data_IF_372456530431
#
_entry.id   IF_372456530431
#
_cell.length_a   1.000
_cell.length_b   1.000
_cell.length_c   1.000
_cell.angle_alpha   90.00
_cell.angle_beta   90.00
_cell.angle_gamma   90.00
#
_symmetry.space_group_name_H-M   'P 1'
#
loop_
_entity.id
_entity.type
_entity.pdbx_description
1 polymer ?
#
# COMPACT_ATOMS: atom_id res chain seq x y z
N UNK A 1 -18.90 -47.53 8.32
CA UNK A 1 -19.70 -46.78 7.77
C UNK A 1 -19.15 -45.47 8.62
N UNK A 2 -19.03 -45.65 9.70
CA UNK A 2 -18.83 -44.42 10.81
C UNK A 2 -17.67 -43.71 10.22
N UNK A 3 -16.53 -44.69 9.82
CA UNK A 3 -15.03 -44.02 9.46
C UNK A 3 -15.18 -42.80 8.25
N UNK A 4 -16.01 -43.10 7.38
CA UNK A 4 -16.45 -42.57 6.09
C UNK A 4 -16.83 -40.98 6.69
N UNK A 5 -17.77 -40.88 7.79
CA UNK A 5 -17.88 -39.46 8.07
C UNK A 5 -16.86 -38.89 9.28
N UNK A 6 -16.13 -39.62 10.14
CA UNK A 6 -15.36 -39.14 10.50
C UNK A 6 -14.20 -38.28 9.72
N UNK A 7 -13.82 -39.09 8.67
CA UNK A 7 -12.61 -38.72 7.39
C UNK A 7 -12.99 -37.63 7.18
N UNK A 8 -14.89 -37.70 6.32
CA UNK A 8 -14.95 -36.47 5.89
C UNK A 8 -15.48 -34.94 6.75
N UNK A 9 -15.82 -35.40 8.07
CA UNK A 9 -15.38 -34.07 8.86
C UNK A 9 -13.84 -33.71 8.96
N UNK A 10 -13.33 -34.41 9.60
CA UNK A 10 -11.80 -33.80 9.93
C UNK A 10 -10.97 -32.75 8.63
N UNK A 11 -11.23 -33.84 6.84
CA UNK A 11 -11.23 -32.75 5.95
C UNK A 11 -11.88 -31.62 6.08
N UNK A 12 -12.96 -31.41 6.49
CA UNK A 12 -13.67 -30.34 5.85
C UNK A 12 -13.51 -29.22 7.39
N UNK A 13 -12.95 -29.65 8.39
CA UNK A 13 -12.20 -28.91 9.51
C UNK A 13 -10.50 -28.34 8.77
N UNK A 14 -10.28 -29.02 8.46
CA UNK A 14 -8.84 -28.78 7.55
C UNK A 14 -8.96 -27.65 6.39
N UNK A 15 -9.87 -27.85 5.99
CA UNK A 15 -10.09 -27.03 4.71
C UNK A 15 -10.59 -25.62 5.30
N UNK A 16 -11.54 -25.13 6.52
CA UNK A 16 -11.83 -24.29 7.02
C UNK A 16 -10.78 -23.08 7.74
N UNK A 17 -9.80 -24.33 8.53
CA UNK A 17 -8.49 -24.04 9.09
C UNK A 17 -7.37 -23.08 7.76
N UNK A 18 -7.37 -23.75 6.71
CA UNK A 18 -6.60 -23.26 6.09
C UNK A 18 -7.02 -22.17 5.25
N UNK A 19 -8.33 -22.13 5.29
CA UNK A 19 -9.29 -20.97 4.12
C UNK A 19 -8.92 -19.81 5.57
N UNK A 20 -9.17 -19.94 6.81
CA UNK A 20 -9.24 -18.70 7.30
C UNK A 20 -7.68 -18.17 7.68
N UNK A 21 -6.58 -19.31 7.69
CA UNK A 21 -5.22 -18.91 8.01
C UNK A 21 -4.71 -17.75 6.57
N UNK A 22 -5.05 -18.45 5.87
CA UNK A 22 -4.98 -18.01 4.47
C UNK A 22 -5.37 -16.24 4.08
N UNK A 23 -6.75 -16.75 4.50
CA UNK A 23 -7.54 -14.92 4.35
C UNK A 23 -6.40 -14.20 5.59
N UNK A 24 -6.22 -14.27 6.61
CA UNK A 24 -5.32 -13.47 7.73
C UNK A 24 -4.25 -12.92 6.96
N UNK A 25 -3.45 -14.19 6.32
CA UNK A 25 -2.35 -13.62 5.80
C UNK A 25 -2.40 -12.51 4.61
N UNK A 26 -3.27 -13.05 3.72
CA UNK A 26 -3.48 -11.85 2.55
C UNK A 26 -4.04 -11.08 2.87
N UNK A 27 -5.19 -10.96 3.70
CA UNK A 27 -5.35 -9.74 3.99
C UNK A 27 -4.56 -8.75 4.95
N UNK A 28 -3.39 -9.33 5.65
CA UNK A 28 -1.78 -8.89 6.16
C UNK A 28 -1.08 -7.99 5.31
N UNK A 29 -0.69 -9.22 4.05
CA UNK A 29 -0.14 -8.72 3.34
C UNK A 29 -0.27 -7.82 2.28
N UNK A 30 -1.69 -7.53 1.78
CA UNK A 30 -2.59 -6.49 1.10
C UNK A 30 -2.38 -4.99 2.17
N UNK A 31 -2.53 -5.43 3.15
CA UNK A 31 -2.79 -4.03 4.34
C UNK A 31 -1.01 -3.51 4.52
N UNK A 32 -0.33 -4.25 4.07
CA UNK A 32 1.19 -3.89 4.64
C UNK A 32 1.38 -3.20 3.10
N UNK A 33 1.16 -3.79 2.31
CA UNK A 33 1.67 -3.13 0.79
C UNK A 33 0.74 -2.17 0.65
N UNK A 34 0.00 -1.70 0.84
CA UNK A 34 -1.38 -0.68 1.03
C UNK A 34 -0.65 0.41 1.34
N UNK A 35 -0.04 0.01 3.15
CA UNK A 35 0.15 1.00 3.32
C UNK A 35 1.80 1.54 3.48
N UNK A 36 2.81 0.55 3.03
CA UNK A 36 3.97 1.18 2.30
C UNK A 36 4.20 1.95 1.15
N UNK A 37 3.10 1.72 0.12
CA UNK A 37 2.52 2.20 -1.46
C UNK A 37 2.30 3.80 -0.82
N UNK A 38 1.11 4.01 0.00
CA UNK A 38 0.68 5.10 0.66
C UNK A 38 1.88 5.69 1.62
N UNK A 39 2.36 5.21 1.77
CA UNK A 39 3.52 6.41 2.81
C UNK A 39 4.76 6.51 2.14
N UNK A 40 4.74 6.01 0.89
CA UNK A 40 5.75 6.17 0.27
C UNK A 40 6.11 7.46 -0.36
N UNK A 41 4.22 7.55 -1.06
CA UNK A 41 3.82 8.78 -1.96
C UNK A 41 3.40 10.01 -0.77
N UNK A 42 2.84 9.30 0.39
CA UNK A 42 2.79 11.17 1.02
C UNK A 42 4.09 11.58 1.46
N UNK A 43 5.14 10.20 1.76
CA UNK A 43 6.67 11.06 2.05
C UNK A 43 7.11 11.79 0.75
N UNK A 44 6.71 11.17 -0.37
CA UNK A 44 7.75 12.04 -1.70
C UNK A 44 7.01 13.11 -1.93
N UNK A 45 5.52 13.70 -1.39
CA UNK A 45 4.70 14.68 -2.03
C UNK A 45 5.11 15.49 -0.69
N UNK A 46 5.46 15.30 0.24
CA UNK A 46 5.63 15.89 1.63
C UNK A 46 6.45 16.61 1.35
N UNK A 47 7.91 15.87 0.92
CA UNK A 47 9.13 16.40 0.75
C UNK A 47 9.19 17.27 -0.66
N UNK A 48 8.21 17.10 -1.80
CA UNK A 48 8.52 18.11 -2.92
C UNK A 48 8.06 19.56 -2.41
N UNK A 49 6.62 19.59 -1.63
CA UNK A 49 6.03 20.69 -0.66
C UNK A 49 7.41 21.26 -0.07
N UNK A 50 7.90 20.41 0.68
CA UNK A 50 9.05 21.40 1.52
C UNK A 50 9.96 22.27 0.55
N UNK A 51 10.30 21.58 -0.73
CA UNK A 51 11.25 21.85 -1.56
C UNK A 51 10.74 23.05 -2.27
N UNK A 52 9.69 22.87 -2.56
CA UNK A 52 8.53 24.26 -3.29
C UNK A 52 9.01 25.73 -2.48
N UNK A 53 8.24 25.11 -0.87
CA UNK A 53 8.68 26.01 0.01
C UNK A 53 9.45 27.10 0.13
N UNK A 54 10.72 26.29 0.04
CA UNK A 54 12.67 26.34 0.27
C UNK A 54 12.71 27.20 -0.91
N UNK A 55 11.74 27.53 -2.00
CA UNK A 55 12.27 28.47 -3.51
C UNK A 55 13.16 27.15 -4.36
N UNK A 56 13.66 25.74 -4.08
CA UNK A 56 13.96 24.92 -5.08
C UNK A 56 13.15 25.44 -6.37
N UNK A 57 14.54 25.17 -7.50
CA UNK A 57 13.77 24.79 -8.56
C UNK A 57 12.99 23.82 -8.87
N UNK A 58 12.12 23.93 -9.87
CA UNK A 58 10.75 23.08 -10.14
C UNK A 58 11.75 21.67 -11.07
N UNK A 59 12.50 22.22 -11.96
CA UNK A 59 13.47 21.30 -12.65
C UNK A 59 14.54 20.60 -12.13
N UNK A 60 14.69 20.89 -10.64
CA UNK A 60 15.78 20.03 -9.82
C UNK A 60 14.79 19.00 -8.73
N UNK A 61 13.35 19.31 -8.26
CA UNK A 61 12.25 18.68 -7.63
C UNK A 61 12.18 18.16 -8.80
N UNK A 62 11.88 18.01 -9.59
CA UNK A 62 11.76 16.65 -10.60
C UNK A 62 12.34 15.94 -10.87
N UNK A 63 14.00 16.29 -10.83
CA UNK A 63 14.74 15.17 -11.05
C UNK A 63 15.40 14.56 -10.15
N UNK A 64 14.94 15.09 -8.90
CA UNK A 64 15.71 14.29 -7.76
C UNK A 64 14.63 13.61 -6.90
N UNK A 65 13.01 14.00 -6.95
CA UNK A 65 11.83 12.88 -6.50
C UNK A 65 11.08 12.14 -7.94
N UNK A 66 11.40 11.91 -9.11
CA UNK A 66 10.89 11.83 -9.89
C UNK A 66 9.56 12.30 -10.33
N UNK A 67 9.29 12.97 -9.89
CA UNK A 67 7.90 13.36 -10.05
C UNK A 67 7.53 14.32 -11.51
N UNK A 68 6.69 14.09 -12.10
CA UNK A 68 6.45 15.00 -13.02
C UNK A 68 5.88 16.52 -12.57
N UNK A 69 5.98 17.14 -13.85
CA UNK A 69 5.86 18.35 -13.22
C UNK A 69 3.68 18.86 -12.86
N UNK A 70 3.30 17.90 -13.82
CA UNK A 70 1.59 17.93 -13.41
C UNK A 70 1.20 17.77 -12.17
N UNK A 71 2.27 16.42 -11.38
CA UNK A 71 2.21 16.40 -9.59
C UNK A 71 2.29 17.55 -9.00
N UNK A 72 3.61 17.89 -9.34
CA UNK A 72 4.30 19.09 -8.82
C UNK A 72 3.08 20.16 -8.91
N UNK A 73 2.51 20.92 -9.54
CA UNK A 73 1.40 21.64 -10.22
C UNK A 73 0.09 21.31 -9.32
N UNK A 74 -0.47 20.78 -9.10
CA UNK A 74 -1.31 20.20 -8.61
C UNK A 74 -0.68 20.11 -7.14
N UNK A 75 0.19 20.08 -6.33
CA UNK A 75 0.53 20.21 -5.06
C UNK A 75 1.03 21.89 -4.76
N UNK A 76 1.35 22.76 -5.47
CA UNK A 76 0.91 24.07 -5.58
C UNK A 76 -0.42 24.76 -5.01
N UNK A 77 -1.16 24.32 -5.94
CA UNK A 77 -2.39 24.75 -6.07
C UNK A 77 -3.41 24.10 -4.74
N UNK A 78 -2.77 23.36 -3.62
CA UNK A 78 -3.16 23.26 -2.21
C UNK A 78 -2.45 24.41 -1.40
N UNK A 79 -1.37 25.09 -1.16
CA UNK A 79 -0.51 26.13 -0.75
C UNK A 79 -1.03 27.27 -1.07
N UNK A 80 -1.71 27.92 -2.09
CA UNK A 80 -2.53 29.10 -2.55
C UNK A 80 -3.68 29.21 -1.58
#
# INVERSE_FOLDING_TARGET
MIDQLAYSAANHFGELETSFLLGRSRGREEGLQQGLQQGLLDGQLKIAQQMLAEGFAVDMIVRLTGLSQEELDGLKAGIE
#
